data_IF_753409474225
#
_entry.id   IF_753409474225
#
_cell.length_a   1.000
_cell.length_b   1.000
_cell.length_c   1.000
_cell.angle_alpha   90.00
_cell.angle_beta   90.00
_cell.angle_gamma   90.00
#
_symmetry.space_group_name_H-M   'P 1'
#
loop_
_entity.id
_entity.type
_entity.pdbx_description
1 polymer ?
#
# COMPACT_ATOMS: atom_id res chain seq x y z
N UNK A 1 22.04 11.31 -42.40
CA UNK A 1 21.45 10.02 -41.82
C UNK A 1 20.82 10.12 -41.07
N UNK A 2 19.25 10.67 -41.25
CA UNK A 2 18.20 10.17 -40.11
C UNK A 2 17.74 9.34 -40.37
N UNK A 3 17.27 8.15 -39.48
CA UNK A 3 16.69 6.72 -40.12
C UNK A 3 15.34 7.35 -39.97
N UNK A 4 14.38 7.18 -40.54
CA UNK A 4 12.48 7.27 -40.55
C UNK A 4 12.45 6.70 -39.90
N UNK A 5 11.76 6.68 -38.71
CA UNK A 5 10.60 5.59 -38.20
C UNK A 5 8.94 5.83 -38.86
N UNK A 6 9.00 4.88 -39.64
CA UNK A 6 7.10 5.51 -40.47
C UNK A 6 6.79 5.54 -39.46
N UNK A 7 6.23 7.23 -39.17
CA UNK A 7 4.93 7.51 -38.30
C UNK A 7 4.07 7.79 -39.53
N UNK A 8 3.13 6.11 -39.35
CA UNK A 8 1.98 5.77 -40.06
C UNK A 8 1.13 6.50 -39.20
N UNK A 9 0.74 7.16 -40.10
CA UNK A 9 -0.76 8.15 -39.60
C UNK A 9 -1.41 7.52 -39.82
N UNK A 10 -1.58 6.59 -39.18
CA UNK A 10 -3.14 5.65 -39.69
C UNK A 10 -4.41 6.03 -39.14
N UNK A 11 -4.98 7.37 -39.85
CA UNK A 11 -6.19 8.00 -39.48
C UNK A 11 -7.19 7.05 -38.93
N UNK A 12 -7.00 7.11 -37.83
CA UNK A 12 -8.00 6.01 -36.77
C UNK A 12 -9.22 6.12 -36.70
N UNK A 13 -9.48 5.09 -37.72
CA UNK A 13 -10.91 4.39 -38.19
C UNK A 13 -12.13 4.53 -37.31
N UNK A 14 -13.41 5.46 -37.41
CA UNK A 14 -14.19 5.39 -36.45
C UNK A 14 -14.51 4.40 -36.11
N UNK A 15 -13.97 3.60 -34.90
CA UNK A 15 -14.65 2.52 -33.89
C UNK A 15 -13.27 1.71 -33.93
N UNK A 16 -12.01 2.42 -34.07
CA UNK A 16 -10.43 1.51 -33.51
C UNK A 16 -10.37 1.94 -32.35
N UNK A 17 -10.36 1.00 -31.05
CA UNK A 17 -9.60 1.25 -29.63
C UNK A 17 -8.57 1.52 -29.61
N UNK A 18 -8.61 3.29 -29.19
CA UNK A 18 -7.77 3.94 -28.73
C UNK A 18 -6.79 3.10 -27.74
N UNK A 19 -7.33 2.28 -27.20
CA UNK A 19 -6.19 1.65 -26.27
C UNK A 19 -6.06 0.62 -26.25
N UNK A 20 -4.84 0.35 -26.10
CA UNK A 20 -4.10 -1.55 -26.12
C UNK A 20 -4.70 -1.94 -25.29
N UNK A 21 -5.27 -3.37 -25.07
CA UNK A 21 -5.61 -4.29 -24.41
C UNK A 21 -4.34 -4.45 -23.80
N UNK A 22 -4.54 -4.14 -21.92
CA UNK A 22 -3.33 -4.28 -20.77
C UNK A 22 -3.03 -5.89 -20.82
N UNK A 23 -2.32 -6.62 -21.31
CA UNK A 23 -2.24 -7.83 -20.51
C UNK A 23 -1.80 -7.97 -18.82
N UNK A 24 -2.64 -8.80 -18.45
CA UNK A 24 -2.14 -9.09 -16.64
C UNK A 24 -0.77 -9.50 -16.79
N UNK A 25 -0.35 -8.33 -15.74
CA UNK A 25 0.96 -8.42 -15.36
C UNK A 25 0.85 -9.54 -13.99
N UNK A 26 1.89 -10.42 -14.68
CA UNK A 26 2.42 -11.53 -13.81
C UNK A 26 3.75 -11.66 -12.78
N UNK A 27 4.14 -10.64 -11.69
CA UNK A 27 5.08 -10.36 -10.89
C UNK A 27 6.04 -11.85 -10.90
N UNK A 28 6.79 -11.43 -10.96
CA UNK A 28 8.08 -13.10 -10.38
C UNK A 28 8.23 -12.84 -8.85
N UNK A 29 8.71 -13.83 -8.49
CA UNK A 29 8.82 -13.98 -7.16
C UNK A 29 10.50 -13.31 -6.91
N UNK A 30 10.99 -12.52 -6.48
CA UNK A 30 12.09 -12.34 -6.01
C UNK A 30 13.23 -12.64 -4.74
N UNK A 31 13.79 -13.67 -4.26
CA UNK A 31 14.57 -13.81 -3.40
C UNK A 31 16.06 -13.03 -3.22
N UNK A 32 16.53 -12.42 -1.63
CA UNK A 32 17.62 -11.78 -1.79
C UNK A 32 17.33 -10.90 -0.43
N UNK A 33 18.79 -10.22 -0.31
CA UNK A 33 18.64 -9.31 0.83
C UNK A 33 17.84 -8.43 0.87
N UNK A 34 17.82 -7.89 -0.26
CA UNK A 34 16.82 -6.47 -0.48
C UNK A 34 15.34 -6.54 -0.06
N UNK A 35 14.88 -8.40 -0.82
CA UNK A 35 13.79 -8.90 -0.56
C UNK A 35 13.21 -8.61 0.69
N UNK A 36 13.96 -9.50 1.81
CA UNK A 36 13.88 -9.29 3.34
C UNK A 36 14.39 -7.82 3.69
N UNK A 37 14.55 -6.72 3.12
CA UNK A 37 14.62 -5.51 3.95
C UNK A 37 13.04 -5.11 3.62
N UNK A 38 12.70 -5.40 2.50
CA UNK A 38 11.28 -5.37 2.26
C UNK A 38 10.55 -5.40 3.32
N UNK A 39 10.74 -7.14 3.76
CA UNK A 39 9.78 -7.40 4.86
C UNK A 39 10.04 -6.83 6.45
N UNK A 40 11.64 -6.16 6.42
CA UNK A 40 11.64 -5.37 7.37
C UNK A 40 11.36 -4.35 7.57
N UNK A 41 10.69 -3.77 6.72
CA UNK A 41 10.20 -2.55 6.94
C UNK A 41 8.32 -2.57 6.74
N UNK A 42 8.27 -3.60 5.87
CA UNK A 42 6.66 -4.10 6.11
C UNK A 42 5.94 -4.31 7.23
N UNK A 43 7.10 -5.29 8.18
CA UNK A 43 5.93 -4.93 8.83
C UNK A 43 6.01 -4.60 10.26
N UNK A 44 7.26 -3.79 10.31
CA UNK A 44 6.90 -2.73 11.55
C UNK A 44 5.93 -1.91 11.32
N UNK A 45 5.75 -1.33 9.89
CA UNK A 45 4.97 -0.63 9.03
C UNK A 45 3.58 -0.79 9.37
N UNK A 46 2.92 -1.82 8.66
CA UNK A 46 1.58 -2.82 9.44
C UNK A 46 1.35 -3.04 10.86
N UNK A 47 2.49 -3.23 11.50
CA UNK A 47 2.52 -3.14 13.12
C UNK A 47 1.68 -2.26 13.41
N UNK A 48 2.78 -0.68 13.35
CA UNK A 48 1.90 0.22 13.97
C UNK A 48 0.73 0.59 13.56
N UNK A 49 0.63 0.30 12.73
CA UNK A 49 -0.79 0.71 11.62
C UNK A 49 -1.79 0.24 12.46
N UNK A 50 -1.95 -1.41 11.99
CA UNK A 50 -3.24 -2.10 13.04
C UNK A 50 -2.90 -2.02 14.71
N UNK A 51 -1.86 -1.68 15.40
CA UNK A 51 -1.66 -1.79 16.61
C UNK A 51 -1.94 -0.59 17.35
N UNK A 52 -1.80 0.65 16.80
CA UNK A 52 -1.70 1.99 17.29
C UNK A 52 -3.31 2.02 17.57
N UNK A 53 -4.72 2.05 16.81
CA UNK A 53 -5.61 2.57 17.73
C UNK A 53 -6.51 1.47 18.85
N UNK A 54 -5.34 0.42 18.65
CA UNK A 54 -6.24 -0.62 19.90
C UNK A 54 -5.24 -0.57 21.30
N UNK A 55 -4.31 0.28 21.32
CA UNK A 55 -3.04 0.73 22.14
C UNK A 55 -3.90 1.63 23.13
N UNK A 56 -4.57 0.61 24.44
CA UNK A 56 -5.07 1.81 25.15
C UNK A 56 -4.11 2.43 26.20
N UNK A 57 -4.38 3.99 26.62
CA UNK A 57 -3.48 4.55 26.97
C UNK A 57 -4.23 5.70 28.02
N UNK A 58 -3.91 5.28 29.56
CA UNK A 58 -4.76 5.83 30.45
C UNK A 58 -4.02 7.57 30.71
N UNK A 59 -5.35 8.52 30.40
CA UNK A 59 -4.35 9.68 31.00
C UNK A 59 -5.74 10.69 32.04
N UNK A 60 -5.96 9.62 32.69
CA UNK A 60 -6.71 9.53 34.18
C UNK A 60 -8.44 9.97 33.78
N UNK A 61 -9.18 10.27 34.92
CA UNK A 61 -10.64 9.85 34.93
C UNK A 61 -10.96 11.24 34.21
N UNK A 62 -12.42 10.45 33.03
CA UNK A 62 -13.02 11.37 31.93
C UNK A 62 -12.43 11.53 31.02
N UNK A 63 -10.75 11.25 30.30
CA UNK A 63 -10.56 11.35 29.05
C UNK A 63 -10.14 10.47 28.33
N UNK A 64 -10.37 10.11 26.98
CA UNK A 64 -10.68 9.04 25.95
C UNK A 64 -9.13 8.20 26.62
N UNK A 65 -9.24 6.76 26.45
CA UNK A 65 -8.13 5.90 26.75
C UNK A 65 -7.65 5.33 25.20
N UNK A 66 -7.59 6.07 24.49
CA UNK A 66 -6.89 5.84 23.20
C UNK A 66 -5.60 6.57 22.94
N UNK A 67 -4.32 5.66 22.27
CA UNK A 67 -3.26 6.77 22.17
C UNK A 67 -3.27 7.38 21.51
N UNK A 68 -3.70 6.88 20.53
CA UNK A 68 -3.18 7.86 19.55
C UNK A 68 -4.96 8.48 18.90
N UNK A 69 -5.90 9.49 19.57
CA UNK A 69 -6.61 9.44 18.98
C UNK A 69 -7.21 11.08 18.30
N UNK A 70 -7.95 11.76 17.54
CA UNK A 70 -8.43 12.64 16.62
C UNK A 70 -9.68 12.59 17.58
N UNK A 71 -9.80 13.84 18.62
CA UNK A 71 -11.31 13.89 19.03
C UNK A 71 -11.84 15.22 18.15
N UNK A 72 -12.74 14.63 17.63
CA UNK A 72 -13.56 15.83 16.83
C UNK A 72 -14.63 16.32 17.64
N UNK A 73 -15.53 15.87 18.36
CA UNK A 73 -15.81 16.66 19.56
C UNK A 73 -15.62 17.53 20.06
N UNK A 74 -14.35 17.30 20.67
CA UNK A 74 -13.95 18.33 22.10
C UNK A 74 -12.89 19.16 20.72
N UNK A 75 -12.69 18.44 19.69
CA UNK A 75 -11.58 19.68 18.40
C UNK A 75 -9.64 19.28 19.63
N UNK A 76 -9.77 17.91 19.81
CA UNK A 76 -8.19 17.66 20.40
C UNK A 76 -7.66 16.90 19.63
N UNK A 77 -6.29 16.63 19.50
CA UNK A 77 -5.69 15.56 19.19
C UNK A 77 -4.96 15.45 19.99
N UNK A 78 -4.85 14.02 20.71
CA UNK A 78 -4.09 12.82 21.82
C UNK A 78 -3.07 12.25 21.13
N UNK A 79 -1.96 12.77 21.77
CA UNK A 79 -1.21 11.80 21.18
C UNK A 79 -0.10 11.24 22.22
N UNK A 80 -0.62 10.13 23.01
CA UNK A 80 -0.15 9.45 24.22
C UNK A 80 -0.55 10.79 25.09
N UNK A 81 0.93 11.21 25.93
CA UNK A 81 0.35 11.93 26.67
C UNK A 81 0.55 13.39 26.45
N UNK A 82 0.78 14.00 25.39
CA UNK A 82 0.28 14.76 24.37
C UNK A 82 -0.86 14.90 24.01
N UNK A 83 -1.39 16.51 24.77
CA UNK A 83 -2.70 17.01 24.15
C UNK A 83 -2.36 18.10 23.23
N UNK A 84 -2.64 18.21 21.54
CA UNK A 84 -2.51 19.68 21.05
C UNK A 84 -3.57 20.13 20.60
N UNK A 85 -3.88 21.11 20.79
CA UNK A 85 -5.03 22.19 21.34
C UNK A 85 -4.93 22.62 19.61
N UNK A 86 -6.36 23.07 18.75
CA UNK A 86 -6.22 23.63 17.58
C UNK A 86 -5.79 24.64 17.50
N UNK A 87 -5.25 25.64 18.58
CA UNK A 87 -4.05 26.67 18.68
C UNK A 87 -3.17 25.93 18.56
N UNK A 88 -2.74 24.86 18.85
CA UNK A 88 -1.24 24.24 18.86
C UNK A 88 -0.79 23.75 17.89
N UNK A 89 -1.78 23.47 16.59
CA UNK A 89 -1.57 22.95 15.65
C UNK A 89 -0.56 23.43 14.67
N UNK A 90 0.35 24.53 14.87
CA UNK A 90 1.40 24.89 14.25
C UNK A 90 2.73 24.06 14.50
N UNK A 91 2.49 23.67 16.03
CA UNK A 91 3.61 21.86 16.05
C UNK A 91 3.46 20.91 14.97
N UNK A 92 2.52 20.40 14.61
CA UNK A 92 1.55 19.70 13.90
C UNK A 92 2.31 19.60 12.58
N UNK A 93 2.63 21.02 11.54
CA UNK A 93 2.42 21.85 10.66
C UNK A 93 3.60 21.99 10.48
N UNK A 94 4.56 22.20 11.46
CA UNK A 94 5.94 22.02 11.80
C UNK A 94 7.03 20.60 11.80
N UNK A 95 6.04 19.76 11.76
CA UNK A 95 6.56 18.67 12.16
C UNK A 95 6.28 17.96 10.45
N UNK A 96 5.26 18.23 10.35
CA UNK A 96 4.57 17.76 8.82
C UNK A 96 5.55 18.49 7.63
N UNK A 97 5.90 19.75 7.49
CA UNK A 97 6.65 20.40 6.87
C UNK A 97 8.57 19.58 6.74
N UNK A 98 8.81 19.56 8.20
CA UNK A 98 10.07 19.01 8.60
C UNK A 98 10.46 17.03 7.73
N UNK A 99 8.48 16.83 7.37
CA UNK A 99 8.46 15.68 7.42
C UNK A 99 8.88 15.25 5.70
N UNK A 100 7.87 16.42 5.32
CA UNK A 100 8.25 16.60 3.65
C UNK A 100 9.76 17.21 3.10
N UNK A 101 10.31 17.93 3.82
CA UNK A 101 11.75 18.50 3.76
C UNK A 101 12.49 17.17 3.95
N UNK A 102 12.66 16.28 4.95
CA UNK A 102 13.03 14.81 4.78
C UNK A 102 13.07 13.82 4.01
N UNK A 103 11.91 13.49 3.64
CA UNK A 103 11.10 12.62 2.32
C UNK A 103 11.74 13.35 1.59
N UNK A 104 11.70 14.76 0.62
CA UNK A 104 12.40 14.95 -0.75
C UNK A 104 14.28 15.17 -0.13
N UNK A 105 14.99 15.88 0.79
CA UNK A 105 16.18 14.77 0.56
C UNK A 105 16.62 14.00 0.87
N UNK A 106 15.83 12.66 1.36
CA UNK A 106 16.30 11.51 1.24
C UNK A 106 15.84 11.30 -0.45
N UNK A 107 14.90 11.44 -1.13
CA UNK A 107 15.01 11.44 -2.61
C UNK A 107 15.82 11.64 -3.46
N UNK A 108 16.50 12.82 -3.13
CA UNK A 108 17.35 13.37 -3.56
C UNK A 108 18.96 12.59 -3.50
N UNK A 109 18.98 12.42 -2.30
CA UNK A 109 20.33 11.51 -2.01
C UNK A 109 20.35 10.25 -2.28
N UNK A 110 19.23 9.35 -2.56
CA UNK A 110 19.38 8.11 -1.98
C UNK A 110 18.35 7.77 -3.62
N UNK A 111 17.73 8.67 -4.08
CA UNK A 111 16.90 7.99 -5.17
C UNK A 111 15.31 7.49 -4.55
N UNK A 112 14.98 6.70 -5.08
CA UNK A 112 13.03 5.63 -4.95
C UNK A 112 13.62 4.94 -3.66
N UNK A 113 14.37 5.43 -2.58
CA UNK A 113 14.33 4.28 -1.36
C UNK A 113 12.64 4.22 -0.89
N UNK A 114 12.33 5.80 -0.37
CA UNK A 114 10.97 5.79 0.23
C UNK A 114 10.16 5.01 -0.67
N UNK A 115 9.09 5.54 -1.84
CA UNK A 115 8.97 4.79 -2.89
C UNK A 115 8.93 3.44 -2.94
N UNK A 116 10.16 3.04 -2.81
CA UNK A 116 10.16 1.52 -2.95
C UNK A 116 10.15 0.63 -1.71
N UNK A 117 10.00 1.19 -0.19
CA UNK A 117 10.22 0.65 0.72
C UNK A 117 9.26 0.49 1.54
N UNK A 118 9.16 2.02 1.74
CA UNK A 118 7.94 2.58 3.02
C UNK A 118 6.55 2.92 2.34
N UNK A 119 6.43 3.65 0.99
CA UNK A 119 5.36 4.30 0.82
C UNK A 119 4.15 3.07 0.88
N UNK A 120 2.95 3.78 1.58
CA UNK A 120 1.82 2.80 1.72
C UNK A 120 1.25 2.24 0.56
N UNK A 121 1.16 3.07 -0.79
CA UNK A 121 0.49 1.93 -2.05
C UNK A 121 2.08 0.83 -2.35
N UNK A 122 3.07 0.99 -1.98
CA UNK A 122 3.89 -0.44 -2.01
C UNK A 122 3.52 -1.50 -1.09
N UNK A 123 3.55 -0.70 0.45
CA UNK A 123 3.54 -1.86 1.75
C UNK A 123 2.32 -2.57 0.99
N UNK A 124 1.08 -2.22 1.10
CA UNK A 124 -0.22 -2.77 0.62
C UNK A 124 -0.05 -3.59 -1.11
N UNK A 125 0.75 -2.81 -1.97
CA UNK A 125 0.47 -3.76 -2.89
C UNK A 125 1.08 -5.19 -3.20
N UNK A 126 2.24 -4.91 -2.03
CA UNK A 126 3.53 -6.31 -1.74
C UNK A 126 2.61 -7.40 -0.65
N UNK A 127 1.88 -6.93 0.29
CA UNK A 127 1.42 -7.21 1.00
C UNK A 127 -0.07 -8.55 0.40
N UNK A 128 -0.63 -7.81 -0.91
CA UNK A 128 -1.88 -8.46 -1.41
C UNK A 128 -1.46 -9.18 -2.93
N UNK A 129 -0.29 -9.00 -3.14
CA UNK A 129 0.35 -9.58 -4.47
C UNK A 129 1.15 -11.27 -3.36
N UNK A 130 1.69 -10.96 -2.33
CA UNK A 130 2.01 -11.86 -1.30
C UNK A 130 1.18 -13.15 -1.07
N UNK A 131 -0.55 -12.75 -0.49
CA UNK A 131 -1.29 -13.19 -0.05
C UNK A 131 -1.56 -14.14 -1.61
N UNK A 132 -1.56 -13.66 -2.84
CA UNK A 132 -1.75 -13.84 -4.26
C UNK A 132 -0.76 -15.37 -4.48
N UNK A 133 0.56 -15.28 -4.08
CA UNK A 133 1.53 -15.88 -4.12
C UNK A 133 1.27 -17.54 -2.83
N UNK A 134 0.63 -17.23 -2.13
CA UNK A 134 0.24 -17.75 -0.85
C UNK A 134 -0.66 -19.08 -1.51
N UNK A 135 -1.70 -18.39 -2.16
CA UNK A 135 -2.72 -18.90 -2.86
C UNK A 135 -2.79 -19.40 -4.01
N UNK A 136 -2.12 -18.25 -5.02
CA UNK A 136 -2.57 -18.98 -6.68
C UNK A 136 -0.82 -19.78 -6.79
N UNK A 137 0.38 -19.61 -5.99
CA UNK A 137 1.39 -19.98 -6.21
C UNK A 137 2.61 -18.95 -6.95
N UNK A 138 3.16 -19.49 -7.48
CA UNK A 138 4.55 -18.50 -8.39
C UNK A 138 4.05 -18.66 -9.50
N UNK A 139 4.81 -17.60 -9.92
CA UNK A 139 4.03 -16.82 -11.74
C UNK A 139 3.52 -17.89 -12.59
N UNK A 140 3.95 -19.12 -12.98
CA UNK A 140 4.19 -19.86 -13.89
C UNK A 140 3.13 -20.89 -13.58
N UNK A 141 2.59 -20.80 -12.22
CA UNK A 141 0.89 -21.42 -11.74
C UNK A 141 0.48 -20.81 -12.15
N UNK A 142 0.78 -19.57 -12.00
CA UNK A 142 -0.89 -18.52 -11.88
C UNK A 142 -1.31 -18.33 -13.45
N UNK A 143 -0.19 -18.42 -14.05
CA UNK A 143 -0.35 -18.01 -15.86
C UNK A 143 -0.89 -19.59 -16.26
N UNK A 144 -0.72 -20.73 -15.90
CA UNK A 144 -1.51 -22.06 -15.90
C UNK A 144 -2.83 -22.17 -15.52
N UNK A 145 -2.89 -21.53 -14.15
CA UNK A 145 -4.57 -21.04 -13.39
C UNK A 145 -5.35 -20.28 -14.27
N UNK A 146 -4.86 -19.34 -14.61
CA UNK A 146 -5.55 -18.21 -15.69
C UNK A 146 -5.61 -18.82 -16.90
N UNK A 147 -5.48 -19.56 -17.56
CA UNK A 147 -5.33 -20.33 -18.65
C UNK A 147 -5.90 -21.58 -18.56
N UNK A 148 -6.46 -22.51 -17.53
CA UNK A 148 -7.28 -23.31 -17.68
C UNK A 148 -8.68 -22.88 -17.64
N UNK A 149 -9.21 -24.15 -18.14
CA UNK A 149 -10.89 -24.14 -17.78
C UNK A 149 -11.43 -24.11 -16.17
N UNK A 150 -12.38 -23.43 -16.11
CA UNK A 150 -12.95 -23.30 -14.81
C UNK A 150 -13.37 -24.39 -14.25
N UNK A 151 -12.60 -24.92 -13.14
CA UNK A 151 -12.70 -25.93 -11.93
C UNK A 151 -13.11 -25.64 -10.52
N UNK A 152 -13.45 -26.67 -9.86
CA UNK A 152 -13.89 -26.36 -9.14
C UNK A 152 -12.42 -25.76 -8.12
N UNK A 153 -11.35 -26.21 -7.96
CA UNK A 153 -10.20 -25.63 -7.42
C UNK A 153 -9.80 -24.48 -8.32
N UNK A 154 -9.80 -24.15 -9.36
CA UNK A 154 -9.75 -22.43 -9.97
C UNK A 154 -10.53 -21.74 -9.17
N UNK A 155 -12.24 -21.80 -8.86
CA UNK A 155 -13.25 -21.48 -8.44
C UNK A 155 -12.72 -21.23 -6.71
N UNK A 156 -12.26 -22.60 -6.10
CA UNK A 156 -11.44 -22.41 -4.99
C UNK A 156 -10.84 -21.22 -4.48
N UNK A 157 -9.63 -20.93 -5.17
CA UNK A 157 -8.49 -20.60 -5.01
C UNK A 157 -8.62 -19.10 -5.46
N UNK A 158 -9.46 -19.16 -6.12
CA UNK A 158 -10.05 -17.21 -6.41
C UNK A 158 -10.89 -16.64 -5.45
N UNK A 159 -11.69 -17.82 -4.98
CA UNK A 159 -12.75 -17.57 -3.93
C UNK A 159 -11.88 -17.01 -2.79
N UNK A 160 -10.89 -17.88 -2.22
CA UNK A 160 -10.17 -17.65 -0.74
C UNK A 160 -8.97 -16.55 -1.27
N UNK A 161 -8.35 -15.80 -2.33
CA UNK A 161 -7.63 -15.12 -2.81
C UNK A 161 -8.59 -13.74 -2.23
N UNK A 162 -9.91 -13.29 -3.04
CA UNK A 162 -10.99 -12.58 -2.98
C UNK A 162 -11.07 -12.79 -1.47
N UNK A 163 -11.47 -13.37 -0.99
CA UNK A 163 -12.08 -13.73 0.88
C UNK A 163 -10.81 -12.89 1.51
N UNK A 164 -9.43 -13.38 1.37
CA UNK A 164 -8.59 -12.27 1.98
C UNK A 164 -7.99 -11.43 1.84
N UNK A 165 -8.42 -10.66 0.29
CA UNK A 165 -8.40 -9.37 0.01
C UNK A 165 -9.61 -8.68 0.67
N UNK A 166 -10.63 -9.18 0.53
CA UNK A 166 -11.80 -8.64 1.24
C UNK A 166 -11.50 -8.26 2.79
N UNK A 167 -10.72 -9.69 3.27
CA UNK A 167 -10.44 -9.46 4.99
C UNK A 167 -9.10 -8.16 5.40
N UNK A 168 -8.50 -8.11 4.72
CA UNK A 168 -7.40 -6.82 4.66
C UNK A 168 -8.05 -5.90 4.16
N UNK A 169 -8.68 -5.62 3.20
CA UNK A 169 -9.41 -4.35 3.05
C UNK A 169 -10.41 -3.68 4.49
N UNK A 170 -11.16 -4.58 4.82
CA UNK A 170 -11.76 -4.53 6.19
C UNK A 170 -11.04 -4.05 7.06
N UNK A 171 -9.87 -4.57 7.52
CA UNK A 171 -8.98 -5.13 8.39
C UNK A 171 -8.28 -2.90 8.40
N UNK A 172 -8.02 -2.73 7.40
CA UNK A 172 -7.54 -1.34 6.76
C UNK A 172 -8.34 -0.35 7.57
N UNK A 173 -9.87 -0.50 6.32
CA UNK A 173 -10.71 0.69 6.84
C UNK A 173 -10.76 0.54 7.89
N UNK A 174 -11.35 -0.35 8.79
CA UNK A 174 -11.49 -0.13 9.71
C UNK A 174 -10.51 -0.44 11.34
N UNK A 175 -9.34 -0.24 11.10
CA UNK A 175 -8.19 0.64 12.39
C UNK A 175 -8.05 1.46 11.94
#
# INVERSE_FOLDING_TARGET
>A
MNALLPHNDEELAPGKALFANRPKTYPKNISGRFRQLKWAALVPLLAIYYLTPWLRWDRGPGAPDQAVLVDMAHGRLHFFFIEIWPQEVYYLTGLLILGAVGIFLVTALFGRIWCGFACPQTVWSDLYLQVERWIEGERAARIRLDHAPMSLNKAARKLAKHAIWLLIAVLTGGA
#
